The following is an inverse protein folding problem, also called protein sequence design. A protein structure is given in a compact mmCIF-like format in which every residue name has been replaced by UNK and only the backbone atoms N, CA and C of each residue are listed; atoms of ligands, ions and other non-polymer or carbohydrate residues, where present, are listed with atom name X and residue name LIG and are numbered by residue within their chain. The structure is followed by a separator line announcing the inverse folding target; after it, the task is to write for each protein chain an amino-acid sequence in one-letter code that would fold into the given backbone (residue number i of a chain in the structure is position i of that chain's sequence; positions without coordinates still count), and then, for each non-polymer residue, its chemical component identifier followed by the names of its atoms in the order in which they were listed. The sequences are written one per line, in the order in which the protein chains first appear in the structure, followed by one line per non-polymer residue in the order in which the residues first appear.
data_IF_159682274610
#
_entry.id   IF_159682274610
#
_cell.length_a   1.000
_cell.length_b   1.000
_cell.length_c   1.000
_cell.angle_alpha   90.00
_cell.angle_beta   90.00
_cell.angle_gamma   90.00
#
_symmetry.space_group_name_H-M   'P 1'
#
loop_
_entity.id
_entity.type
_entity.pdbx_description
1 polymer ?
#
# COMPACT_ATOMS: atom_id res chain seq x y z
N UNK A 1 -10.97 -22.92 20.82
CA UNK A 1 -9.93 -21.93 20.70
C UNK A 1 -10.68 -21.16 20.97
N UNK A 2 -10.33 -19.51 21.26
CA UNK A 2 -11.28 -18.44 20.97
C UNK A 2 -10.57 -18.53 19.23
N UNK A 3 -11.84 -17.88 18.86
CA UNK A 3 -11.20 -17.06 17.14
C UNK A 3 -10.12 -15.90 17.25
N UNK A 4 -8.95 -15.88 17.07
CA UNK A 4 -8.20 -14.97 16.91
C UNK A 4 -7.70 -14.60 16.16
N UNK A 5 -9.30 -13.89 15.41
CA UNK A 5 -9.22 -13.27 13.91
C UNK A 5 -8.31 -11.72 14.72
N UNK A 6 -7.86 -11.02 14.29
CA UNK A 6 -7.46 -9.61 14.26
C UNK A 6 -8.63 -9.11 13.82
N UNK A 7 -9.86 -8.42 14.46
CA UNK A 7 -10.97 -7.31 13.97
C UNK A 7 -10.24 -6.44 13.40
N UNK A 8 -10.86 -5.60 12.16
CA UNK A 8 -10.76 -4.48 11.12
C UNK A 8 -9.90 -3.21 12.10
N UNK A 9 -10.29 -2.88 13.23
CA UNK A 9 -10.43 -1.77 14.51
C UNK A 9 -8.96 -2.07 14.89
N UNK A 10 -8.57 -3.13 14.72
CA UNK A 10 -7.07 -3.00 15.12
C UNK A 10 -5.64 -2.91 14.09
N UNK A 11 -6.29 -2.54 13.03
CA UNK A 11 -5.29 -2.41 11.91
C UNK A 11 -5.68 -0.83 11.42
N UNK A 12 -4.89 -0.01 11.24
CA UNK A 12 -4.74 1.22 10.83
C UNK A 12 -4.29 0.89 9.50
N UNK A 13 -5.15 1.54 8.29
CA UNK A 13 -4.56 1.40 6.87
C UNK A 13 -3.67 2.97 6.32
N UNK A 14 -2.82 2.59 5.64
CA UNK A 14 -2.10 3.55 5.25
C UNK A 14 -2.02 3.29 3.52
N UNK A 15 -2.36 4.49 2.78
CA UNK A 15 -2.31 5.14 1.49
C UNK A 15 -0.48 5.48 1.58
N UNK A 16 0.17 5.37 0.46
CA UNK A 16 1.32 5.67 0.11
C UNK A 16 1.37 6.77 -0.69
N UNK A 17 1.22 7.73 -0.71
CA UNK A 17 1.03 9.30 -1.90
C UNK A 17 2.35 10.16 -1.85
N UNK A 18 3.33 9.68 -1.02
CA UNK A 18 4.46 10.97 -1.09
C UNK A 18 5.29 10.77 -2.24
N UNK A 19 5.30 9.80 -3.48
CA UNK A 19 5.99 9.61 -3.95
C UNK A 19 6.20 11.13 -5.30
N UNK A 20 7.53 11.48 -5.39
CA UNK A 20 8.28 12.54 -5.97
C UNK A 20 7.59 12.74 -7.26
N UNK A 21 6.75 11.92 -8.18
CA UNK A 21 6.41 11.76 -9.53
C UNK A 21 7.76 11.90 -10.27
N UNK A 22 8.87 11.31 -10.29
CA UNK A 22 9.86 12.30 -10.96
C UNK A 22 9.64 11.86 -12.62
N UNK A 23 9.34 10.46 -12.94
CA UNK A 23 9.48 9.46 -14.32
C UNK A 23 8.13 10.02 -15.00
N UNK A 24 6.44 10.92 -14.53
CA UNK A 24 5.74 11.64 -14.91
C UNK A 24 6.14 12.99 -14.98
N UNK A 25 6.92 13.91 -15.08
CA UNK A 25 7.14 15.08 -15.23
C UNK A 25 6.50 15.92 -14.25
N UNK A 26 7.08 15.17 -12.95
CA UNK A 26 6.13 15.79 -11.33
C UNK A 26 5.04 15.59 -10.84
N UNK A 27 4.45 15.10 -11.80
CA UNK A 27 2.76 15.30 -11.13
C UNK A 27 2.48 14.04 -10.64
N UNK A 28 1.29 14.71 -9.57
CA UNK A 28 1.53 13.86 -8.18
C UNK A 28 0.06 12.48 -8.86
N UNK A 29 0.96 11.12 -8.67
CA UNK A 29 0.49 10.13 -9.36
C UNK A 29 -1.21 9.99 -8.70
N UNK A 30 -1.18 10.08 -7.33
CA UNK A 30 -2.02 9.96 -6.43
C UNK A 30 -3.48 10.63 -6.67
N UNK A 31 -2.92 11.38 -7.48
CA UNK A 31 -4.12 12.87 -8.05
C UNK A 31 -4.60 12.38 -9.37
N UNK A 32 -3.71 11.50 -10.02
CA UNK A 32 -4.09 10.77 -11.34
C UNK A 32 -5.27 10.54 -11.47
N UNK A 33 -6.27 10.60 -12.42
CA UNK A 33 -7.89 9.80 -12.52
C UNK A 33 -8.30 8.87 -13.47
N UNK A 34 -8.43 7.64 -12.83
CA UNK A 34 -8.76 6.22 -12.89
C UNK A 34 -10.53 5.85 -13.01
N UNK A 35 -10.67 5.85 -14.12
CA UNK A 35 -12.57 5.81 -14.11
C UNK A 35 -12.78 7.03 -13.70
N UNK A 36 -12.27 8.21 -13.60
CA UNK A 36 -13.14 9.39 -13.53
C UNK A 36 -12.78 9.78 -12.20
N UNK A 37 -12.07 9.45 -11.09
CA UNK A 37 -11.69 9.55 -9.55
C UNK A 37 -10.15 9.25 -9.78
N UNK A 38 -9.64 10.10 -8.59
CA UNK A 38 -8.42 10.29 -8.47
C UNK A 38 -8.01 8.73 -7.75
N UNK A 39 -6.40 8.46 -8.48
CA UNK A 39 -5.91 6.99 -7.95
C UNK A 39 -5.83 6.64 -6.22
N UNK A 40 -5.11 7.42 -5.46
CA UNK A 40 -5.09 7.87 -4.11
C UNK A 40 -7.13 7.35 -3.56
N UNK A 41 -7.88 8.10 -4.23
CA UNK A 41 -9.33 7.09 -3.37
C UNK A 41 -9.18 6.29 -3.89
N UNK A 42 -9.05 5.43 -5.11
CA UNK A 42 -9.91 4.27 -5.19
C UNK A 42 -8.93 3.50 -4.37
N UNK A 43 -7.78 3.46 -4.33
CA UNK A 43 -6.70 3.01 -2.93
C UNK A 43 -7.47 2.96 -1.75
N UNK A 44 -8.07 4.21 -1.23
CA UNK A 44 -8.46 4.00 0.11
C UNK A 44 -10.14 3.70 0.34
N UNK A 45 -11.23 4.00 -1.03
CA UNK A 45 -12.29 3.27 -1.05
C UNK A 45 -12.23 1.33 -1.02
N UNK A 46 -10.89 0.68 -1.59
CA UNK A 46 -10.81 -0.17 -1.37
C UNK A 46 -10.17 -0.43 -0.36
N UNK A 47 -9.69 0.03 0.43
CA UNK A 47 -8.96 -0.50 1.97
C UNK A 47 -9.46 -0.35 3.10
N UNK A 48 -11.06 0.70 2.82
CA UNK A 48 -11.70 1.27 4.02
C UNK A 48 -12.43 0.25 4.69
N UNK A 49 -13.41 -0.52 3.89
CA UNK A 49 -13.78 -1.99 4.45
C UNK A 49 -12.82 -2.58 4.94
N UNK A 50 -11.28 -2.61 5.15
CA UNK A 50 -10.63 -4.08 5.59
C UNK A 50 -10.14 -3.26 6.80
N UNK A 51 -10.13 -1.98 6.60
CA UNK A 51 -9.48 -1.29 8.56
C UNK A 51 -9.89 -1.10 9.31
N UNK A 52 -10.04 -0.43 10.16
CA UNK A 52 -9.97 0.38 11.45
C UNK A 52 -9.72 2.29 10.67
N UNK A 53 -8.94 2.82 11.39
CA UNK A 53 -8.91 3.95 11.27
C UNK A 53 -7.59 3.91 9.69
N UNK A 54 -8.05 5.37 8.82
CA UNK A 54 -7.45 5.24 7.66
C UNK A 54 -6.47 6.90 7.84
N UNK A 55 -5.01 5.86 7.30
CA UNK A 55 -4.02 7.60 6.61
C UNK A 55 -3.78 7.35 5.19
N UNK A 56 -3.57 8.80 5.08
CA UNK A 56 -3.02 8.76 3.70
C UNK A 56 -1.80 9.80 3.79
N UNK A 57 -0.42 8.55 3.41
CA UNK A 57 0.80 9.88 3.29
C UNK A 57 0.73 10.80 2.13
N UNK A 58 1.00 11.56 2.18
CA UNK A 58 1.25 12.97 1.31
C UNK A 58 2.19 14.02 1.67
N UNK A 59 2.98 14.17 1.00
CA UNK A 59 4.21 15.23 0.80
C UNK A 59 4.29 16.57 -0.10
N UNK A 60 2.64 16.44 -1.02
CA UNK A 60 2.57 17.46 -2.05
C UNK A 60 1.31 17.80 -1.84
N UNK A 61 0.56 18.75 -2.15
CA UNK A 61 -0.95 18.94 -3.05
C UNK A 61 -2.01 18.47 -1.11
N UNK A 62 -1.18 18.94 0.27
CA UNK A 62 -2.03 18.87 1.16
C UNK A 62 -3.52 18.89 1.18
N UNK A 63 -3.81 20.29 0.79
CA UNK A 63 -4.78 20.97 0.57
C UNK A 63 -6.31 19.67 -0.39
N UNK A 64 -5.49 19.33 -1.73
CA UNK A 64 -6.24 18.27 -2.45
C UNK A 64 -6.23 17.00 -1.53
N UNK A 65 -5.36 16.69 -0.96
CA UNK A 65 -5.77 15.23 -0.53
C UNK A 65 -6.74 15.61 0.93
N UNK A 66 -6.68 16.23 1.51
CA UNK A 66 -7.41 16.77 2.60
C UNK A 66 -9.21 16.80 2.30
N UNK A 67 -9.29 17.34 1.11
CA UNK A 67 -10.70 17.17 0.08
C UNK A 67 -10.67 16.45 -0.09
N UNK A 68 -9.69 15.44 -0.74
CA UNK A 68 -10.08 13.73 -1.06
C UNK A 68 -10.66 13.06 0.20
N UNK A 69 -9.53 13.21 1.26
CA UNK A 69 -10.23 12.07 2.19
C UNK A 69 -11.34 12.90 3.00
N UNK A 70 -11.82 13.61 2.98
CA UNK A 70 -13.12 13.93 3.66
C UNK A 70 -14.21 13.21 3.75
N UNK A 71 -15.11 12.12 2.97
CA UNK A 71 -15.47 11.47 2.61
C UNK A 71 -15.24 10.40 4.33
N UNK A 72 -14.56 9.81 3.42
CA UNK A 72 -13.76 8.55 4.15
C UNK A 72 -13.73 8.97 5.82
N UNK A 73 -13.13 9.78 6.08
CA UNK A 73 -12.71 10.58 7.64
C UNK A 73 -10.71 9.74 7.78
N UNK A 74 -10.24 10.28 6.36
CA UNK A 74 -8.90 9.29 7.16
C UNK A 74 -7.95 10.70 6.74
N UNK A 75 -7.01 10.53 7.86
CA UNK A 75 -5.94 11.43 8.05
C UNK A 75 -5.22 11.88 7.05
N UNK A 76 -4.85 13.23 7.06
CA UNK A 76 -3.17 13.23 5.97
C UNK A 76 -1.62 12.87 6.75
N UNK A 77 -0.96 11.99 6.45
CA UNK A 77 0.01 12.59 7.15
C UNK A 77 1.64 12.87 6.07
N UNK A 78 2.42 13.73 6.19
CA UNK A 78 3.46 13.97 5.65
C UNK A 78 4.86 13.49 6.39
N UNK A 79 5.99 12.91 5.09
CA UNK A 79 6.89 12.75 6.00
C UNK A 79 7.55 13.18 6.54
N UNK A 80 8.18 12.93 8.03
CA UNK A 80 8.60 13.44 9.18
C UNK A 80 10.31 13.48 9.16
N UNK A 81 10.51 13.03 8.14
CA UNK A 81 12.05 13.05 8.23
C UNK A 81 12.74 13.49 6.34
N UNK A 82 13.17 14.61 6.97
CA UNK A 82 13.80 15.32 5.19
C UNK A 82 14.51 14.12 4.78
N UNK A 83 14.67 14.13 3.60
CA UNK A 83 15.70 13.83 2.52
C UNK A 83 15.69 12.09 2.52
N UNK A 84 15.08 11.68 2.73
CA UNK A 84 14.41 10.40 2.84
C UNK A 84 13.63 10.00 1.88
N UNK A 85 13.73 9.96 0.80
CA UNK A 85 12.86 9.49 -0.54
C UNK A 85 12.57 7.58 -0.51
N UNK A 86 11.31 7.60 -0.54
CA UNK A 86 11.02 5.87 -0.97
C UNK A 86 10.17 5.62 -0.26
N UNK A 87 9.73 4.34 -0.09
CA UNK A 87 8.36 4.18 0.58
C UNK A 87 8.58 3.71 2.03
N UNK A 88 9.75 3.57 2.46
CA UNK A 88 10.04 3.86 3.99
C UNK A 88 9.53 5.30 4.86
N UNK A 89 10.38 6.14 4.14
CA UNK A 89 9.73 7.19 5.11
C UNK A 89 7.87 7.13 4.91
N UNK A 90 7.23 6.81 4.03
CA UNK A 90 6.25 6.28 4.29
C UNK A 90 5.87 5.72 5.17
N UNK A 91 6.29 4.57 5.02
CA UNK A 91 5.87 3.12 6.44
C UNK A 91 6.19 4.11 7.93
N UNK A 92 7.52 5.39 7.97
CA UNK A 92 7.21 5.91 9.10
C UNK A 92 6.15 6.62 9.32
N UNK A 93 6.25 7.59 8.51
CA UNK A 93 4.87 8.73 8.74
C UNK A 93 3.54 7.68 9.16
N UNK A 94 3.44 6.50 8.52
CA UNK A 94 2.32 5.91 8.76
C UNK A 94 2.33 5.43 10.18
N UNK A 95 3.52 4.51 10.28
CA UNK A 95 4.12 4.28 11.78
C UNK A 95 3.64 4.79 13.34
N UNK A 96 4.05 6.16 12.75
CA UNK A 96 4.03 7.55 13.75
C UNK A 96 2.44 7.83 14.00
N UNK A 97 1.88 7.46 12.82
CA UNK A 97 0.17 7.87 13.19
C UNK A 97 -0.81 7.12 13.42
N UNK A 98 -0.02 5.46 13.70
CA UNK A 98 -0.82 4.65 13.85
C UNK A 98 -1.33 4.24 14.95
N UNK A 99 -2.61 4.68 15.22
CA UNK A 99 -2.99 3.97 17.12
C UNK A 99 -3.52 2.48 17.14
N UNK A 100 -3.28 1.47 16.17
CA UNK A 100 -3.98 0.36 16.65
C UNK A 100 -2.25 -0.83 16.66
N UNK A 101 -2.38 -1.93 16.74
CA UNK A 101 -1.42 -2.83 16.43
C UNK A 101 -0.89 -3.10 15.58
N UNK A 102 -1.57 -2.65 14.48
CA UNK A 102 -0.99 -3.34 12.83
C UNK A 102 -1.43 -1.99 12.54
N UNK A 103 -0.53 -1.74 11.19
CA UNK A 103 -0.48 -0.68 10.35
C UNK A 103 -0.17 -1.78 8.69
N UNK A 104 -1.33 -1.14 8.09
CA UNK A 104 -1.53 -1.84 6.28
C UNK A 104 -1.11 -0.53 5.92
N UNK A 105 0.35 -1.14 4.83
CA UNK A 105 0.44 0.00 3.95
C UNK A 105 0.34 -0.33 2.62
N UNK A 106 -0.32 0.39 1.47
CA UNK A 106 -0.48 0.28 0.40
C UNK A 106 0.04 1.01 -0.16
N UNK A 107 0.40 0.86 -1.83
CA UNK A 107 0.49 2.63 -2.92
C UNK A 107 -0.83 2.68 -3.31
N UNK A 108 -1.00 3.82 -3.77
CA UNK A 108 -1.64 4.62 -4.28
C UNK A 108 -1.74 4.53 -5.61
N UNK A 109 -0.86 4.04 -6.50
CA UNK A 109 -0.87 3.45 -7.62
C UNK A 109 -1.11 2.22 -8.36
N UNK A 110 -1.96 1.67 -7.27
CA UNK A 110 -2.63 0.36 -7.61
C UNK A 110 -4.21 0.18 -6.93
N UNK A 111 -4.92 0.92 -8.18
CA UNK A 111 -6.16 0.81 -7.76
C UNK A 111 -6.93 -0.26 -8.07
N UNK A 112 -6.71 -1.23 -8.31
CA UNK A 112 -7.61 -2.54 -8.09
C UNK A 112 -6.60 -3.79 -7.18
N UNK A 113 -6.65 -3.28 -5.86
CA UNK A 113 -5.62 -3.81 -5.26
C UNK A 113 -6.70 -4.87 -4.22
N UNK A 114 -6.67 -6.38 -3.39
CA UNK A 114 -7.45 -7.06 -3.18
C UNK A 114 -8.65 -6.22 -1.93
N UNK A 115 -9.87 -6.99 -2.40
CA UNK A 115 -10.84 -6.74 -1.26
C UNK A 115 -10.89 -7.47 -0.17
N UNK A 116 -9.91 -8.24 -0.23
CA UNK A 116 -9.69 -8.81 0.89
C UNK A 116 -8.39 -9.35 1.66
N UNK A 117 -7.78 -7.73 1.19
CA UNK A 117 -6.04 -7.65 1.32
C UNK A 117 -5.43 -8.05 2.83
N UNK A 118 -6.38 -7.09 3.64
CA UNK A 118 -5.96 -7.25 5.20
C UNK A 118 -6.57 -8.60 5.31
N UNK A 119 -7.47 -9.41 5.44
CA UNK A 119 -8.03 -10.47 5.87
C UNK A 119 -6.85 -11.67 5.53
N UNK A 120 -6.71 -11.76 4.10
CA UNK A 120 -5.86 -12.35 3.51
C UNK A 120 -4.07 -12.32 4.28
N UNK A 121 -3.52 -11.27 4.15
CA UNK A 121 -2.62 -10.90 5.00
C UNK A 121 -2.72 -11.41 6.51
N UNK A 122 -3.10 -11.19 7.37
CA UNK A 122 -3.38 -11.75 8.70
C UNK A 122 -3.87 -12.95 8.49
N UNK A 123 -4.31 -14.04 8.32
CA UNK A 123 -4.46 -15.38 7.61
C UNK A 123 -2.93 -15.71 7.62
N UNK A 124 -2.47 -15.42 6.83
CA UNK A 124 -0.73 -15.95 6.70
C UNK A 124 -0.05 -15.35 7.56
N UNK A 125 -0.24 -14.52 8.67
CA UNK A 125 0.72 -14.03 9.50
C UNK A 125 1.54 -14.96 10.33
N UNK A 126 0.93 -15.91 10.99
CA UNK A 126 1.06 -16.78 12.23
C UNK A 126 1.75 -16.17 13.14
N UNK A 127 3.05 -15.73 13.69
CA UNK A 127 3.16 -15.23 14.61
C UNK A 127 4.70 -14.41 14.46
N UNK A 128 4.65 -13.78 13.10
CA UNK A 128 5.48 -12.89 12.06
C UNK A 128 5.03 -11.78 12.65
N UNK A 129 6.01 -10.34 12.22
CA UNK A 129 6.03 -9.64 12.90
C UNK A 129 6.02 -8.30 11.62
N UNK A 130 6.09 -8.84 10.03
CA UNK A 130 5.77 -8.60 9.07
C UNK A 130 5.03 -9.46 8.21
N UNK A 131 4.05 -8.69 7.70
CA UNK A 131 3.31 -9.40 6.29
C UNK A 131 3.68 -8.73 4.92
N UNK A 132 4.60 -9.46 3.87
CA UNK A 132 4.44 -9.25 2.72
C UNK A 132 3.35 -9.86 1.64
N UNK A 133 2.90 -9.10 1.14
CA UNK A 133 1.76 -9.34 -0.08
C UNK A 133 2.97 -9.92 -1.54
N UNK A 134 2.31 -11.51 -1.79
CA UNK A 134 3.24 -12.01 -3.22
C UNK A 134 2.06 -11.99 -4.35
N UNK A 135 2.39 -11.28 -5.16
CA UNK A 135 0.85 -11.61 -6.12
C UNK A 135 1.81 -11.71 -7.72
N UNK A 136 1.13 -11.90 -8.86
CA UNK A 136 1.56 -12.15 -9.86
C UNK A 136 2.02 -10.62 -10.64
N UNK A 137 3.23 -10.55 -11.30
CA UNK A 137 4.04 -9.51 -12.06
C UNK A 137 3.91 -9.91 -13.40
N UNK A 138 2.85 -8.50 -13.89
CA UNK A 138 2.16 -8.62 -14.89
C UNK A 138 3.74 -7.54 -15.86
N UNK A 139 4.28 -6.62 -14.65
CA UNK A 139 5.38 -5.59 -15.72
C UNK A 139 6.63 -6.40 -16.03
N UNK A 140 7.16 -7.60 -15.66
CA UNK A 140 8.31 -7.89 -15.92
C UNK A 140 8.03 -9.17 -16.39
N UNK A 141 6.79 -10.20 -16.89
CA UNK A 141 6.64 -10.79 -17.36
C UNK A 141 7.39 -10.96 -19.30
N UNK A 142 7.95 -12.15 -19.09
CA UNK A 142 8.85 -12.44 -20.55
C UNK A 142 7.96 -12.73 -21.51
N UNK A 143 7.54 -12.50 -22.93
CA UNK A 143 7.01 -12.58 -23.72
C UNK A 143 6.99 -14.28 -23.90
N UNK A 144 5.78 -15.07 -23.85
CA UNK A 144 5.93 -16.16 -23.76
C UNK A 144 6.20 -17.14 -22.50
N UNK A 145 6.42 -16.80 -21.53
CA UNK A 145 6.80 -17.53 -19.90
C UNK A 145 5.50 -17.10 -19.48
N UNK A 146 5.31 -18.26 -18.38
CA UNK A 146 3.73 -17.53 -17.59
C UNK A 146 4.06 -17.04 -16.18
N UNK A 147 3.39 -16.02 -16.20
CA UNK A 147 3.95 -14.66 -15.19
C UNK A 147 3.75 -15.73 -13.41
N UNK A 148 4.93 -15.23 -13.05
CA UNK A 148 5.54 -15.55 -11.63
C UNK A 148 5.01 -14.76 -10.56
N UNK A 149 4.52 -15.59 -9.23
CA UNK A 149 4.71 -14.67 -8.22
C UNK A 149 5.24 -13.90 -7.70
N UNK A 150 5.46 -12.69 -7.35
CA UNK A 150 6.45 -11.73 -6.76
C UNK A 150 6.25 -10.99 -5.37
N UNK A 151 7.43 -10.64 -4.96
CA UNK A 151 6.83 -10.14 -3.67
C UNK A 151 6.63 -8.08 -3.82
N UNK A 152 5.19 -7.94 -3.59
CA UNK A 152 4.93 -6.75 -3.60
C UNK A 152 5.19 -5.91 -2.20
N UNK A 153 6.66 -5.26 -1.88
CA UNK A 153 7.20 -4.60 -0.80
C UNK A 153 6.27 -3.67 -0.29
N UNK A 154 5.57 -3.07 -0.83
CA UNK A 154 4.73 -1.98 -0.28
C UNK A 154 3.46 -1.92 0.29
N UNK A 155 2.99 -3.38 0.12
CA UNK A 155 1.96 -4.00 0.73
C UNK A 155 1.99 -4.98 1.53
N UNK A 156 2.70 -3.99 2.60
CA UNK A 156 3.09 -4.68 3.85
C UNK A 156 2.22 -4.15 5.08
N UNK A 157 1.93 -5.27 6.15
CA UNK A 157 0.98 -5.16 7.31
C UNK A 157 2.27 -5.34 7.92
N UNK A 158 2.69 -4.46 9.03
CA UNK A 158 3.51 -3.95 10.27
C UNK A 158 3.03 -4.23 11.57
N UNK A 159 3.83 -4.82 12.54
CA UNK A 159 3.48 -4.66 13.91
C UNK A 159 3.81 -3.19 13.71
N UNK A 160 2.87 -2.27 14.71
CA UNK A 160 3.51 -0.84 15.11
C UNK A 160 4.37 -0.41 16.14
N UNK A 161 4.89 -1.83 16.79
CA UNK A 161 5.96 -1.66 17.66
C UNK A 161 7.43 -1.52 16.88
N UNK A 162 7.34 -2.02 16.18
CA UNK A 162 8.60 -1.68 14.99
C UNK A 162 8.97 -0.39 14.39
N UNK A 163 8.29 0.70 14.81
CA UNK A 163 8.62 2.28 14.63
C UNK A 163 10.17 2.62 14.91
N UNK A 164 10.34 1.93 16.54
CA UNK A 164 11.92 2.29 16.25
C UNK A 164 12.95 1.64 15.42
N UNK A 165 12.31 0.40 15.33
CA UNK A 165 13.73 -0.41 14.73
C UNK A 165 13.52 0.06 12.96
N UNK A 166 12.93 0.59 12.74
CA UNK A 166 12.41 1.32 11.11
C UNK A 166 13.29 2.18 11.29
N UNK A 167 12.99 3.37 12.47
CA UNK A 167 13.29 4.61 12.68
C UNK A 167 15.46 4.93 12.70
N UNK A 168 15.61 3.56 13.42
CA UNK A 168 17.18 3.54 13.44
C UNK A 168 17.75 2.69 12.14
N UNK A 169 17.20 1.81 11.53
CA UNK A 169 17.49 1.95 9.48
C UNK A 169 17.53 2.75 8.75
N UNK A 170 16.91 3.57 8.80
CA UNK A 170 16.88 4.73 8.10
C UNK A 170 17.76 6.01 8.29
N UNK A 171 17.90 5.86 9.91
CA UNK A 171 18.58 6.92 10.14
C UNK A 171 20.22 6.30 9.98
N UNK A 172 20.60 4.79 10.11
CA UNK A 172 21.82 4.44 9.78
C UNK A 172 22.76 4.27 8.37
N UNK A 173 21.11 4.79 7.01
CA UNK A 173 21.54 5.37 6.13
C UNK A 173 20.55 3.70 5.01
N UNK A 174 20.06 3.29 5.73
CA UNK A 174 19.03 2.02 5.07
C UNK A 174 17.83 2.72 4.43
N UNK A 175 17.48 2.13 3.14
CA UNK A 175 16.66 2.90 1.99
C UNK A 175 16.04 1.40 1.00
N UNK A 176 16.58 0.14 1.77
CA UNK A 176 15.43 -0.98 0.73
C UNK A 176 14.70 -1.73 1.91
N UNK A 177 13.29 -1.74 1.32
CA UNK A 177 12.39 -2.17 1.91
C UNK A 177 12.71 -3.84 2.39
N UNK A 178 12.95 -4.80 1.66
CA UNK A 178 13.53 -5.84 1.68
C UNK A 178 14.95 -5.72 2.86
N UNK A 179 15.81 -5.14 3.09
CA UNK A 179 16.77 -5.19 3.62
C UNK A 179 16.65 -5.02 4.75
N UNK A 180 15.27 -3.87 5.03
CA UNK A 180 14.56 -3.88 6.43
C UNK A 180 13.71 -5.08 7.06
N UNK A 181 13.40 -5.60 6.16
CA UNK A 181 11.65 -6.65 6.54
C UNK A 181 12.52 -8.13 6.82
N UNK A 182 13.74 -8.26 6.01
CA UNK A 182 14.82 -9.03 6.51
C UNK A 182 15.24 -9.25 7.58
N UNK A 183 15.15 -8.31 8.68
CA UNK A 183 15.47 -8.42 9.93
C UNK A 183 14.83 -8.71 10.95
N UNK A 184 13.59 -8.69 10.87
CA UNK A 184 12.46 -9.35 11.28
C UNK A 184 11.75 -10.86 10.59
N UNK A 185 10.82 -11.05 11.97
CA UNK A 185 10.28 -12.38 11.44
C UNK A 185 9.29 -11.85 10.89
N UNK A 186 9.18 -12.57 9.28
CA UNK A 186 8.38 -12.25 7.90
C UNK A 186 7.83 -13.14 7.31
N UNK A 187 5.99 -13.22 7.31
CA UNK A 187 5.87 -14.32 6.22
C UNK A 187 4.94 -13.88 5.30
N UNK A 188 4.85 -14.18 3.99
CA UNK A 188 4.10 -14.36 3.01
C UNK A 188 2.75 -14.35 3.19
N UNK A 189 1.83 -13.35 2.04
CA UNK A 189 0.56 -13.95 1.72
C UNK A 189 0.50 -13.57 0.39
N UNK A 190 0.09 -15.18 -0.16
CA UNK A 190 -0.21 -15.39 -1.42
C UNK A 190 -1.37 -14.93 -2.07
N UNK A 191 -1.09 -14.55 -3.00
CA UNK A 191 -2.16 -13.85 -4.33
C UNK A 191 -2.67 -14.52 -5.16
N UNK A 192 -2.51 -15.57 -5.22
CA UNK A 192 -2.79 -16.57 -6.72
C UNK A 192 -3.62 -16.97 -6.81
N UNK A 193 -5.43 -16.65 -6.85
CA UNK A 193 -6.30 -16.94 -6.69
C UNK A 193 -6.94 -16.27 -8.32
N UNK A 194 -7.20 -17.42 -8.83
CA UNK A 194 -8.46 -17.09 -10.35
C UNK A 194 -9.21 -15.18 -9.85
N UNK A 195 -8.79 -14.17 -10.71
CA UNK A 195 -9.21 -12.69 -10.19
C UNK A 195 -7.50 -12.24 -9.41
N UNK A 196 -7.01 -12.63 -8.80
CA UNK A 196 -6.04 -12.00 -8.89
C UNK A 196 -4.93 -11.69 -9.39
N UNK A 197 -5.18 -11.86 -11.06
CA UNK A 197 -4.02 -11.67 -12.07
C UNK A 197 -3.36 -9.82 -11.70
N UNK A 198 -4.36 -9.06 -11.72
CA UNK A 198 -3.98 -7.48 -11.72
C UNK A 198 -4.42 -6.86 -10.88
N UNK A 199 -4.14 -7.48 -9.39
CA UNK A 199 -4.69 -7.19 -7.98
C UNK A 199 -3.31 -6.52 -7.70
N UNK A 200 -2.01 -6.41 -7.88
CA UNK A 200 -1.21 -5.43 -7.82
C UNK A 200 -0.59 -4.70 -9.01
N UNK A 201 -1.29 -4.82 -9.77
CA UNK A 201 -1.16 -3.62 -11.62
C UNK A 201 -0.90 -2.38 -11.13
N UNK A 202 0.43 -2.03 -11.47
CA UNK A 202 0.86 -0.34 -11.12
C UNK A 202 -0.29 0.78 -12.49
N UNK A 203 -0.39 1.49 -11.83
CA UNK A 203 -0.50 2.54 -13.28
C UNK A 203 0.88 3.62 -12.85
N UNK A 204 1.75 2.95 -13.59
CA UNK A 204 3.12 4.02 -13.75
C UNK A 204 3.01 4.98 -14.94
N UNK A 205 2.52 4.91 -16.03
CA UNK A 205 2.05 5.32 -16.96
C UNK A 205 0.42 6.00 -17.34
N UNK A 206 0.42 6.68 -18.86
CA UNK A 206 -0.72 6.95 -18.98
C UNK A 206 -1.15 5.79 -19.88
N UNK A 207 -0.54 5.00 -20.50
CA UNK A 207 -0.69 3.71 -21.14
C UNK A 207 -1.43 2.49 -20.45
N UNK A 208 -0.87 2.63 -19.05
CA UNK A 208 -0.60 1.17 -18.42
C UNK A 208 -2.20 1.47 -17.29
N UNK A 209 -2.31 2.46 -17.22
CA UNK A 209 -3.78 3.29 -16.96
C UNK A 209 -5.14 3.16 -17.43
N UNK A 210 -4.53 3.63 -18.61
CA UNK A 210 -5.91 3.08 -19.43
C UNK A 210 -5.69 1.61 -20.43
N UNK A 211 -4.47 0.52 -20.22
CA UNK A 211 -5.22 -0.62 -20.05
C UNK A 211 -5.49 -1.20 -18.77
N UNK A 212 -5.49 -0.56 -18.08
CA UNK A 212 -6.20 -0.95 -16.32
C UNK A 212 -7.47 -1.04 -16.48
N UNK A 213 -8.15 0.18 -16.58
CA UNK A 213 -9.27 0.82 -17.19
C UNK A 213 -10.46 -0.08 -18.03
N UNK A 214 -9.80 -0.96 -18.88
CA UNK A 214 -10.46 -1.78 -20.11
C UNK A 214 -10.65 -2.89 -19.29
N UNK A 215 -9.66 -3.74 -18.52
CA UNK A 215 -10.17 -4.73 -18.11
C UNK A 215 -10.53 -4.67 -16.36
N UNK A 216 -10.53 -3.48 -15.29
CA UNK A 216 -11.66 -3.64 -14.55
C UNK A 216 -12.95 -3.09 -14.80
N UNK A 217 -13.74 -4.27 -13.91
CA UNK A 217 -15.24 -4.00 -13.53
C UNK A 217 -15.66 -2.42 -13.73
N UNK A 218 -16.50 -2.04 -14.57
CA UNK A 218 -17.45 -0.73 -14.45
C UNK A 218 -18.03 -0.93 -13.23
N UNK A 219 -17.80 0.26 -12.65
CA UNK A 219 -18.21 0.89 -11.50
C UNK A 219 -20.15 1.23 -11.47
N UNK A 220 -20.46 0.28 -10.60
CA UNK A 220 -21.63 0.49 -10.36
C UNK A 220 -21.98 1.59 -9.40
N UNK A 221 -22.81 2.41 -10.24
CA UNK A 221 -23.50 3.76 -9.85
C UNK A 221 -23.94 3.90 -8.88
#
# INVERSE_FOLDING_TARGET
MADSRIPPEQITGCVLAGGRGARMGGVDKGLQRFQGLPLALHALQRLAPQVGPLLINANRNAAAYAELVQPLAAEVCADSLPDYPGPLAGFMAGLAHCRTPWLLCVPCDTPLLPLDLAAQMLASRGDADIVIAHGWDTEHALPGQPPQLRAQPVFCLLRAQLAPSLERFIIGGGRKIDAWTGQHRSAQALFDRPGDEQAFSNANTLAQLLDLEQIAPERQS
#
